data_IF_532413354675
#
_entry.id   IF_532413354675
#
_cell.length_a   1.000
_cell.length_b   1.000
_cell.length_c   1.000
_cell.angle_alpha   90.00
_cell.angle_beta   90.00
_cell.angle_gamma   90.00
#
_symmetry.space_group_name_H-M   'P 1'
#
loop_
_entity.id
_entity.type
_entity.pdbx_description
1 polymer ?
#
# COMPACT_ATOMS: atom_id res chain seq x y z
N UNK A 1 -7.99 2.43 -12.32
CA UNK A 1 -7.99 1.34 -13.10
C UNK A 1 -6.28 1.06 -13.63
N UNK A 2 -6.14 1.87 -14.27
CA UNK A 2 -4.65 1.44 -14.09
C UNK A 2 -3.39 1.44 -13.30
N UNK A 3 -3.88 2.55 -12.28
CA UNK A 3 -3.36 2.58 -11.05
C UNK A 3 -2.94 1.08 -10.18
N UNK A 4 -3.51 -0.10 -10.68
CA UNK A 4 -3.82 -0.94 -9.30
C UNK A 4 -2.61 -2.29 -10.03
N UNK A 5 -2.98 -1.91 -11.52
CA UNK A 5 -1.41 -2.52 -12.32
C UNK A 5 -0.33 -2.35 -11.63
N UNK A 6 -0.21 -0.84 -11.41
CA UNK A 6 1.29 0.46 -11.52
C UNK A 6 1.87 -0.54 -10.38
N UNK A 7 3.75 -1.08 -10.55
CA UNK A 7 4.18 -1.45 -9.17
C UNK A 7 4.48 -0.42 -7.99
N UNK A 8 4.72 0.87 -8.95
CA UNK A 8 4.61 2.00 -8.01
C UNK A 8 3.66 2.53 -6.95
N UNK A 9 2.29 2.11 -7.17
CA UNK A 9 1.31 1.93 -6.36
C UNK A 9 1.44 0.52 -5.68
N UNK A 10 1.71 0.92 -4.28
CA UNK A 10 2.01 -0.32 -3.06
C UNK A 10 0.27 -0.83 -2.41
N UNK A 11 0.18 -2.22 -3.03
CA UNK A 11 -1.49 -2.54 -2.08
C UNK A 11 -1.04 -3.36 -0.99
N UNK A 12 -2.44 -3.20 -0.67
CA UNK A 12 -2.87 -3.85 0.92
C UNK A 12 -3.65 -4.64 0.87
N UNK A 13 -3.35 -6.14 1.56
CA UNK A 13 -4.92 -6.85 1.88
C UNK A 13 -4.79 -7.19 3.18
N UNK A 14 -5.99 -6.77 3.75
CA UNK A 14 -6.10 -6.89 5.08
C UNK A 14 -7.19 -7.93 5.59
N UNK A 15 -7.17 -8.39 6.67
CA UNK A 15 -8.28 -9.45 7.15
C UNK A 15 -9.68 -8.54 7.59
N UNK A 16 -10.50 -9.22 7.99
CA UNK A 16 -12.19 -8.86 8.37
C UNK A 16 -11.84 -7.67 9.96
N UNK A 17 -10.78 -8.13 10.53
CA UNK A 17 -10.64 -6.89 11.36
C UNK A 17 -9.83 -5.67 11.28
N UNK A 18 -10.16 -5.09 9.76
CA UNK A 18 -8.99 -4.29 9.52
C UNK A 18 -7.13 -4.59 9.74
N UNK A 19 -6.81 -5.27 9.79
CA UNK A 19 -5.29 -5.71 10.13
C UNK A 19 -4.93 -6.11 8.79
N UNK A 20 -3.46 -5.44 7.94
CA UNK A 20 -3.11 -6.16 7.23
C UNK A 20 -2.41 -7.52 7.24
N UNK A 21 -2.62 -8.24 6.18
CA UNK A 21 -2.13 -9.57 6.38
C UNK A 21 -0.88 -9.40 5.19
N UNK A 22 -1.10 -8.28 4.30
CA UNK A 22 0.49 -8.26 3.28
C UNK A 22 0.68 -7.36 2.51
N UNK A 23 1.03 -6.74 1.80
CA UNK A 23 1.90 -5.82 1.46
C UNK A 23 2.58 -5.63 -0.26
N UNK A 24 2.32 -5.35 -1.06
CA UNK A 24 3.07 -6.41 -2.48
C UNK A 24 2.73 -4.72 -3.36
N UNK A 25 3.85 -4.44 -4.38
CA UNK A 25 3.79 -3.68 -5.50
C UNK A 25 3.20 -5.34 -6.98
N UNK A 26 3.11 -6.58 -6.56
CA UNK A 26 2.54 -7.01 -7.07
C UNK A 26 0.28 -6.91 -7.12
N UNK A 27 -0.44 -7.03 -8.26
CA UNK A 27 -1.56 -6.83 -7.95
C UNK A 27 -2.04 -7.83 -6.59
N UNK A 28 -2.72 -7.22 -5.74
CA UNK A 28 -3.00 -8.42 -4.47
C UNK A 28 -4.69 -7.57 -4.29
N UNK A 29 -5.56 -8.07 -3.97
CA UNK A 29 -6.27 -9.56 -4.28
C UNK A 29 -6.11 -9.70 -5.74
N UNK A 30 -5.62 -11.06 -6.44
CA UNK A 30 -5.75 -11.63 -7.78
C UNK A 30 -7.39 -12.10 -8.20
N UNK A 31 -7.56 -11.13 -8.89
CA UNK A 31 -9.19 -11.78 -9.20
C UNK A 31 -9.30 -13.14 -10.68
N UNK A 32 -9.05 -14.35 -9.55
CA UNK A 32 -8.92 -15.49 -10.59
C UNK A 32 -9.55 -15.24 -11.82
N UNK A 33 -10.86 -15.32 -11.36
CA UNK A 33 -12.11 -15.36 -12.66
C UNK A 33 -12.70 -14.32 -13.04
N UNK A 34 -11.67 -13.04 -13.09
CA UNK A 34 -11.84 -11.77 -13.74
C UNK A 34 -10.28 -11.94 -15.15
N UNK A 35 -10.87 -12.14 -15.99
CA UNK A 35 -9.64 -12.32 -16.99
C UNK A 35 -8.83 -11.01 -17.71
N UNK A 36 -9.53 -9.97 -17.25
CA UNK A 36 -8.86 -8.59 -18.36
C UNK A 36 -8.14 -7.68 -16.83
N UNK A 37 -8.23 -8.59 -16.12
CA UNK A 37 -7.34 -7.66 -14.60
C UNK A 37 -8.82 -6.38 -14.47
N UNK A 38 -9.63 -6.82 -14.47
CA UNK A 38 -10.70 -6.18 -13.61
C UNK A 38 -10.58 -5.70 -12.34
N UNK A 39 -10.69 -4.29 -11.61
CA UNK A 39 -11.08 -4.78 -10.30
C UNK A 39 -11.93 -5.82 -9.95
N UNK A 40 -11.53 -6.69 -8.89
CA UNK A 40 -12.44 -7.75 -7.94
C UNK A 40 -13.82 -6.77 -7.88
N UNK A 41 -15.16 -7.60 -8.74
CA UNK A 41 -16.30 -7.14 -8.72
C UNK A 41 -16.61 -7.79 -7.14
N UNK A 42 -16.82 -7.52 -6.27
CA UNK A 42 -16.88 -8.36 -5.19
C UNK A 42 -16.15 -7.49 -3.94
N UNK A 43 -16.81 -8.39 -2.53
CA UNK A 43 -15.74 -7.74 -0.91
C UNK A 43 -14.44 -7.37 -1.46
N UNK A 44 -13.59 -8.38 -1.77
CA UNK A 44 -12.17 -8.31 -2.38
C UNK A 44 -12.18 -6.97 -2.76
N UNK A 45 -12.05 -6.04 -1.88
CA UNK A 45 -11.73 -4.52 -3.06
C UNK A 45 -10.31 -4.07 -2.87
N UNK A 46 -9.34 -3.72 -4.29
CA UNK A 46 -8.48 -3.09 -4.34
C UNK A 46 -8.16 -2.05 -3.09
N UNK A 47 -6.92 -2.19 -2.21
CA UNK A 47 -6.50 -0.96 -1.70
C UNK A 47 -5.45 -0.63 -2.03
N UNK A 48 -5.10 0.73 -2.55
CA UNK A 48 -3.69 1.29 -2.07
C UNK A 48 -3.18 2.03 -0.78
N UNK A 49 -1.70 1.48 -0.73
CA UNK A 49 -1.06 2.27 0.69
C UNK A 49 -1.13 3.53 0.63
N UNK A 50 -1.51 4.36 1.54
CA UNK A 50 -0.74 5.79 1.55
C UNK A 50 0.31 5.67 2.98
N UNK A 51 1.28 6.13 2.53
CA UNK A 51 2.82 6.05 3.42
C UNK A 51 2.66 7.19 4.42
N UNK A 52 1.15 6.93 4.96
CA UNK A 52 1.38 7.13 6.72
C UNK A 52 1.07 6.55 7.70
N UNK A 53 1.79 6.50 8.71
CA UNK A 53 1.77 5.80 9.68
C UNK A 53 1.48 6.70 11.14
N UNK A 54 1.13 5.96 12.11
CA UNK A 54 0.96 5.76 13.68
C UNK A 54 1.78 4.94 14.21
N UNK A 55 2.93 5.15 15.31
CA UNK A 55 3.18 4.29 16.13
C UNK A 55 2.98 4.37 18.02
N UNK A 56 3.16 2.90 18.09
CA UNK A 56 3.31 3.32 19.46
C UNK A 56 4.90 3.41 19.78
N UNK A 57 5.19 4.05 20.41
CA UNK A 57 6.79 4.33 20.57
C UNK A 57 7.63 3.08 21.07
N UNK A 58 7.18 2.35 21.60
CA UNK A 58 7.58 1.01 22.32
C UNK A 58 7.97 -0.10 20.79
N UNK A 59 6.87 0.22 19.70
CA UNK A 59 6.41 -0.41 18.58
C UNK A 59 7.45 0.23 17.83
N UNK A 60 7.83 1.23 17.50
CA UNK A 60 8.58 1.79 16.87
C UNK A 60 10.15 1.63 17.25
N UNK A 61 10.59 1.84 18.41
CA UNK A 61 12.01 1.50 19.11
C UNK A 61 11.97 -0.08 18.87
N UNK A 62 10.90 -1.30 18.88
CA UNK A 62 11.51 -2.46 18.65
C UNK A 62 11.58 -2.49 17.11
N UNK A 63 10.98 -2.14 16.07
CA UNK A 63 10.80 -1.79 14.49
C UNK A 63 12.34 -1.55 13.61
N UNK A 64 12.68 -0.44 14.53
CA UNK A 64 13.91 -0.01 13.91
C UNK A 64 15.49 -0.64 14.68
N UNK A 65 15.24 -1.08 15.45
CA UNK A 65 16.21 -2.12 15.94
C UNK A 65 16.14 -3.87 14.86
N UNK A 66 15.56 -3.69 14.47
CA UNK A 66 15.80 -5.30 13.69
C UNK A 66 16.32 -5.28 12.42
N UNK A 67 16.66 -5.77 11.96
CA UNK A 67 17.66 -6.07 10.84
C UNK A 67 16.13 -5.69 9.77
N UNK A 68 17.06 -5.19 8.11
CA UNK A 68 16.16 -5.35 7.02
C UNK A 68 15.53 -7.01 6.96
N UNK A 69 14.41 -7.31 6.53
CA UNK A 69 13.48 -8.68 6.29
C UNK A 69 13.68 -8.64 4.85
N UNK A 70 13.82 -10.24 4.82
CA UNK A 70 14.01 -11.04 3.14
C UNK A 70 12.44 -10.26 2.44
N UNK A 71 11.22 -9.96 2.98
CA UNK A 71 10.23 -9.78 2.04
C UNK A 71 10.40 -8.10 1.71
N UNK A 72 11.14 -7.31 3.18
CA UNK A 72 11.28 -5.84 3.10
C UNK A 72 12.17 -5.97 1.39
N UNK A 73 13.74 -6.42 2.11
CA UNK A 73 14.59 -6.43 0.60
C UNK A 73 14.00 -6.67 -0.89
N UNK A 74 13.11 -8.01 -0.87
CA UNK A 74 12.42 -8.63 -2.09
C UNK A 74 11.32 -6.86 -3.04
N UNK A 75 10.47 -6.85 -1.88
CA UNK A 75 9.22 -5.68 -2.54
C UNK A 75 9.86 -4.56 -2.53
N UNK A 76 11.14 -4.12 -1.57
CA UNK A 76 11.62 -2.50 -1.42
C UNK A 76 10.38 -1.90 -0.10
N UNK A 77 10.19 -2.26 0.71
CA UNK A 77 8.96 -2.26 1.51
C UNK A 77 9.23 -2.61 2.83
N UNK A 78 9.38 -1.05 3.96
CA UNK A 78 10.09 -1.42 5.09
C UNK A 78 8.45 -1.93 6.11
N UNK A 79 7.62 -1.50 6.16
CA UNK A 79 6.34 -2.34 6.54
C UNK A 79 6.45 -3.85 6.79
N UNK A 80 7.23 -4.38 5.71
CA UNK A 80 7.45 -6.17 5.45
C UNK A 80 8.10 -6.54 6.77
N UNK A 81 8.87 -5.80 7.24
CA UNK A 81 9.97 -6.06 8.39
C UNK A 81 9.09 -6.04 10.02
N UNK A 82 7.88 -5.32 9.84
CA UNK A 82 6.57 -5.04 11.15
C UNK A 82 6.11 -6.90 10.87
N UNK A 83 5.30 -7.02 9.64
CA UNK A 83 4.66 -7.91 9.62
C UNK A 83 5.61 -9.26 9.62
N UNK A 84 6.68 -9.63 9.25
CA UNK A 84 7.54 -10.41 9.83
C UNK A 84 8.26 -10.97 10.92
N UNK A 85 8.27 -9.79 11.78
CA UNK A 85 8.60 -9.63 13.15
C UNK A 85 7.38 -10.60 14.25
N UNK A 86 6.17 -10.56 13.28
CA UNK A 86 5.11 -10.92 13.76
C UNK A 86 4.45 -9.93 14.54
N UNK A 87 4.86 -8.58 14.40
CA UNK A 87 3.92 -7.61 14.64
C UNK A 87 2.32 -7.25 14.11
N UNK A 88 1.69 -6.77 14.42
CA UNK A 88 0.15 -6.52 13.64
C UNK A 88 0.58 -4.52 13.23
N UNK A 89 0.04 -4.56 11.97
CA UNK A 89 -0.37 -3.29 11.39
C UNK A 89 -1.71 -2.85 11.14
N UNK A 90 -2.33 -2.37 11.95
CA UNK A 90 -4.29 -1.82 11.52
C UNK A 90 -4.08 -0.74 10.45
N UNK A 91 -4.91 -0.99 9.58
CA UNK A 91 -5.30 -0.33 8.23
C UNK A 91 -6.82 0.78 8.49
N UNK A 92 -6.34 2.25 8.17
CA UNK A 92 -7.56 2.68 8.05
C UNK A 92 -7.91 2.93 6.75
N UNK A 93 -9.28 2.67 6.06
CA UNK A 93 -9.30 2.71 4.79
C UNK A 93 -9.89 4.47 4.60
N UNK A 94 -9.49 5.43 3.85
CA UNK A 94 -10.02 6.03 3.75
C UNK A 94 -10.60 6.67 2.42
N UNK A 95 -11.74 7.27 1.62
CA UNK A 95 -12.55 7.54 0.38
C UNK A 95 -11.65 7.87 -0.62
N UNK A 96 -11.01 8.81 0.10
CA UNK A 96 -10.24 9.44 -1.38
C UNK A 96 -8.95 9.71 -0.35
N UNK A 97 -7.45 9.80 -1.13
CA UNK A 97 -5.91 9.99 -1.08
C UNK A 97 -5.54 10.74 -1.83
N UNK A 98 -4.60 11.94 -1.75
CA UNK A 98 -4.43 12.24 -3.05
C UNK A 98 -3.24 11.58 -3.74
N UNK A 99 -3.01 12.07 -5.07
CA UNK A 99 -2.26 11.05 -5.74
C UNK A 99 -0.88 11.57 -5.29
N UNK A 100 0.00 10.52 -4.88
CA UNK A 100 1.58 10.94 -4.68
C UNK A 100 2.46 11.73 -6.20
N UNK A 101 3.44 11.74 -6.19
CA UNK A 101 3.91 12.56 -7.35
C UNK A 101 5.19 11.83 -7.18
N UNK A 102 4.82 10.55 -8.04
CA UNK A 102 6.40 9.52 -8.21
C UNK A 102 6.68 9.61 -9.62
N UNK A 103 6.09 10.31 -10.76
CA UNK A 103 6.62 10.46 -12.13
C UNK A 103 6.57 11.48 -12.67
N UNK A 104 7.08 12.31 -13.71
CA UNK A 104 7.30 13.44 -14.66
C UNK A 104 5.53 13.75 -14.75
N UNK A 105 5.01 12.99 -14.84
CA UNK A 105 3.52 12.94 -15.53
C UNK A 105 2.59 13.55 -14.37
N UNK A 106 2.70 12.86 -13.14
CA UNK A 106 2.31 13.12 -11.73
C UNK A 106 2.34 14.01 -11.75
N UNK A 107 4.03 15.26 -11.66
CA UNK A 107 4.31 16.12 -11.44
C UNK A 107 3.09 17.66 -12.28
N UNK A 108 3.56 17.09 -13.51
CA UNK A 108 2.85 17.87 -14.29
C UNK A 108 1.41 18.07 -13.75
N UNK A 109 0.43 16.73 -14.08
CA UNK A 109 -0.73 16.90 -13.34
C UNK A 109 -0.96 17.67 -11.81
N UNK A 110 0.22 17.86 -11.10
CA UNK A 110 -0.27 18.42 -9.98
C UNK A 110 0.54 19.88 -10.15
N UNK A 111 0.72 20.22 -11.31
CA UNK A 111 1.39 21.86 -11.33
C UNK A 111 -0.17 22.37 -12.52
N UNK A 112 -1.01 21.51 -13.32
CA UNK A 112 -1.88 22.05 -13.74
C UNK A 112 -3.30 21.87 -12.30
N UNK A 113 -3.26 21.37 -11.64
CA UNK A 113 -4.07 21.21 -10.16
C UNK A 113 -4.18 22.89 -9.59
N UNK A 114 -2.85 23.05 -9.20
CA UNK A 114 -2.40 23.88 -8.61
C UNK A 114 -2.67 25.23 -9.33
N UNK A 115 -1.98 25.85 -11.07
CA UNK A 115 -2.10 26.74 -11.54
C UNK A 115 -3.88 27.04 -11.31
N UNK A 116 -4.56 26.17 -11.58
CA UNK A 116 -5.85 26.76 -11.74
C UNK A 116 -6.88 26.93 -10.37
N UNK A 117 -6.20 26.85 -9.39
CA UNK A 117 -6.40 27.50 -7.80
C UNK A 117 -6.24 29.46 -7.68
#
# INVERSE_FOLDING_TARGET
RADWLSPHRVKVVCDLAGRALYFSRAPIPHPRDEPDHGLPNGPAVPLGHVGIYAYRRESLLELVRRPPSPLERCERLEQLRALQAGMSIGVVVVERAPAGIDTQEDLEAFRMRVRGR
#
